data_IF_379315179093
#
_entry.id   IF_379315179093
#
_cell.length_a   1.000
_cell.length_b   1.000
_cell.length_c   1.000
_cell.angle_alpha   90.00
_cell.angle_beta   90.00
_cell.angle_gamma   90.00
#
_symmetry.space_group_name_H-M   'P 1'
#
loop_
_entity.id
_entity.type
_entity.pdbx_description
1 polymer ?
#
# COMPACT_ATOMS: atom_id res chain seq x y z
N UNK A 1 6.84 -25.01 3.30
CA UNK A 1 6.58 -24.07 3.73
C UNK A 1 7.82 -22.86 3.37
N UNK A 2 9.06 -23.37 2.87
CA UNK A 2 10.30 -22.61 2.58
C UNK A 2 9.61 -21.37 1.24
N UNK A 3 9.21 -22.18 0.28
CA UNK A 3 8.97 -21.68 -0.75
C UNK A 3 7.91 -20.50 -1.02
N UNK A 4 6.48 -20.67 -0.29
CA UNK A 4 5.80 -19.74 0.29
C UNK A 4 5.94 -18.20 1.07
N UNK A 5 6.96 -18.75 1.48
CA UNK A 5 7.73 -17.80 2.50
C UNK A 5 8.51 -16.49 1.61
N UNK A 6 9.12 -17.14 0.11
CA UNK A 6 9.81 -16.89 -0.62
C UNK A 6 9.20 -15.58 -1.29
N UNK A 7 7.80 -16.01 -1.64
CA UNK A 7 6.94 -15.25 -2.11
C UNK A 7 6.52 -14.28 -1.52
N UNK A 8 6.04 -14.62 -0.49
CA UNK A 8 5.66 -13.54 0.13
C UNK A 8 6.82 -11.81 0.49
N UNK A 9 8.03 -12.69 0.67
CA UNK A 9 9.32 -11.39 0.67
C UNK A 9 9.25 -11.10 -0.33
N UNK A 10 9.46 -11.95 -1.94
CA UNK A 10 9.37 -11.16 -3.06
C UNK A 10 8.17 -9.81 -3.18
N UNK A 11 6.75 -10.63 -2.91
CA UNK A 11 5.80 -9.59 -3.26
C UNK A 11 5.83 -8.37 -2.06
N UNK A 12 6.44 -8.90 -0.73
CA UNK A 12 6.55 -7.61 -0.20
C UNK A 12 7.52 -6.55 -0.54
N UNK A 13 8.85 -7.11 -1.05
CA UNK A 13 9.45 -6.11 -1.88
C UNK A 13 8.79 -5.55 -3.04
N UNK A 14 8.28 -6.30 -3.49
CA UNK A 14 7.94 -5.83 -4.83
C UNK A 14 6.59 -4.58 -4.56
N UNK A 15 6.05 -4.36 -3.51
CA UNK A 15 5.33 -3.36 -2.96
C UNK A 15 6.38 -2.32 -2.47
N UNK A 16 6.90 -2.64 -1.64
CA UNK A 16 7.97 -1.27 -0.92
C UNK A 16 8.83 -0.76 -2.54
N UNK A 17 9.08 -1.41 -3.65
CA UNK A 17 9.84 -0.69 -4.76
C UNK A 17 9.17 -0.07 -5.49
N UNK A 18 7.34 -0.61 -5.49
CA UNK A 18 6.12 0.18 -6.56
C UNK A 18 6.29 1.16 -5.64
N UNK A 19 5.96 1.29 -4.50
CA UNK A 19 5.73 2.52 -3.82
C UNK A 19 6.30 3.83 -3.74
N UNK A 20 7.93 3.48 -4.20
CA UNK A 20 9.42 4.15 -4.04
C UNK A 20 8.66 5.70 -4.82
N UNK A 21 8.11 5.87 -6.39
CA UNK A 21 8.29 6.53 -7.16
C UNK A 21 6.85 7.25 -6.59
N UNK A 22 5.67 6.76 -6.33
CA UNK A 22 4.88 7.45 -5.58
C UNK A 22 5.15 8.42 -4.46
N UNK A 23 6.04 7.87 -3.13
CA UNK A 23 5.92 8.79 -2.01
C UNK A 23 7.06 9.63 -2.58
N UNK A 24 7.73 9.34 -3.38
CA UNK A 24 8.89 10.72 -4.07
C UNK A 24 8.36 11.52 -5.08
N UNK A 25 6.88 11.33 -5.34
CA UNK A 25 6.16 11.95 -6.28
C UNK A 25 6.90 12.61 -7.56
N UNK A 26 7.46 10.84 -7.96
CA UNK A 26 8.22 11.14 -9.38
C UNK A 26 7.25 10.79 -10.60
N UNK A 27 6.13 10.66 -10.06
CA UNK A 27 4.84 9.92 -11.09
C UNK A 27 4.23 10.87 -11.30
N UNK A 28 3.88 11.45 -12.81
CA UNK A 28 3.19 12.72 -13.50
C UNK A 28 1.22 11.52 -13.84
N UNK A 29 0.90 12.38 -13.75
CA UNK A 29 -0.69 11.84 -14.15
C UNK A 29 -0.60 10.81 -15.31
N UNK A 30 -1.24 9.82 -15.08
CA UNK A 30 -1.51 8.48 -15.83
C UNK A 30 -2.29 7.94 -16.07
N UNK A 31 -2.61 6.91 -16.92
CA UNK A 31 -4.27 5.96 -17.17
C UNK A 31 -3.78 4.80 -16.59
N UNK A 32 -2.38 4.13 -15.94
CA UNK A 32 -1.79 3.02 -15.72
C UNK A 32 -1.66 2.66 -13.92
N UNK A 33 -1.20 3.60 -13.47
CA UNK A 33 -0.19 3.73 -11.99
C UNK A 33 -0.24 4.34 -11.41
N UNK A 34 -0.49 4.77 -9.80
CA UNK A 34 -1.17 5.53 -8.73
C UNK A 34 -2.34 5.06 -8.44
N UNK A 35 -3.24 5.95 -7.55
CA UNK A 35 -4.51 6.36 -7.02
C UNK A 35 -5.55 7.18 -8.31
N UNK A 36 -6.15 6.06 -9.06
CA UNK A 36 -7.06 6.41 -9.62
C UNK A 36 -8.60 7.13 -9.12
N UNK A 37 -8.92 7.70 -8.88
CA UNK A 37 -9.85 8.16 -8.45
C UNK A 37 -10.24 9.83 -8.99
N UNK A 38 -11.73 10.38 -9.16
CA UNK A 38 -12.47 11.25 -10.09
C UNK A 38 -11.51 12.61 -9.53
N UNK A 39 -11.27 12.41 -8.06
CA UNK A 39 -10.58 13.31 -7.46
C UNK A 39 -8.98 14.07 -8.41
N UNK A 40 -8.03 12.60 -7.87
CA UNK A 40 -6.82 12.44 -8.74
C UNK A 40 -6.18 12.67 -10.22
N UNK A 41 -7.70 12.42 -11.05
CA UNK A 41 -7.52 12.58 -12.12
C UNK A 41 -8.10 13.54 -12.94
N UNK A 42 -9.20 14.24 -12.41
CA UNK A 42 -9.87 15.88 -12.93
C UNK A 42 -9.51 17.01 -11.96
N UNK A 43 -8.39 16.39 -10.76
CA UNK A 43 -8.17 17.93 -10.14
C UNK A 43 -6.77 18.17 -10.68
N UNK A 44 -6.55 18.88 -9.36
CA UNK A 44 -5.11 19.60 -9.62
C UNK A 44 -3.67 18.67 -9.86
N UNK A 45 -2.62 19.04 -10.04
CA UNK A 45 -1.65 18.02 -10.06
C UNK A 45 -0.98 17.57 -8.53
N UNK A 46 -1.20 18.92 -7.43
CA UNK A 46 -0.85 18.72 -6.51
C UNK A 46 -1.84 17.92 -5.63
N UNK A 47 -3.25 17.62 -5.80
CA UNK A 47 -4.01 16.73 -5.82
C UNK A 47 -3.84 15.50 -6.00
N UNK A 48 -2.88 15.45 -7.67
CA UNK A 48 -2.62 14.10 -8.09
C UNK A 48 -2.01 13.70 -6.77
N UNK A 49 -0.64 13.78 -6.58
CA UNK A 49 0.90 13.74 -5.80
C UNK A 49 0.86 14.26 -4.49
N UNK A 50 -0.46 14.84 -4.01
CA UNK A 50 -1.02 14.53 -2.27
C UNK A 50 -1.23 12.95 -2.37
N UNK A 51 -2.43 12.67 -2.87
CA UNK A 51 -3.41 11.28 -2.89
C UNK A 51 -1.93 10.08 -2.71
N UNK A 52 -1.32 10.25 -4.45
CA UNK A 52 -0.61 9.23 -4.44
C UNK A 52 0.51 9.09 -3.57
N UNK A 53 0.82 10.22 -2.94
CA UNK A 53 1.91 10.24 -1.72
C UNK A 53 1.42 9.27 -0.42
N UNK A 54 0.53 9.48 -0.30
CA UNK A 54 -0.34 8.95 0.66
C UNK A 54 -0.16 7.58 0.44
N UNK A 55 -0.75 7.40 -0.54
CA UNK A 55 -1.11 5.99 -1.43
C UNK A 55 0.25 5.17 -1.32
N UNK A 56 1.05 5.49 -1.36
CA UNK A 56 2.30 4.89 -1.36
C UNK A 56 3.29 4.66 -0.18
N UNK A 57 2.72 5.62 0.32
CA UNK A 57 3.30 4.76 1.94
C UNK A 57 2.34 4.26 2.67
N UNK A 58 1.12 3.80 2.57
CA UNK A 58 0.46 2.70 3.04
C UNK A 58 0.55 1.30 1.84
N UNK A 59 1.05 1.39 0.84
CA UNK A 59 1.66 0.44 -0.15
C UNK A 59 3.08 -0.10 0.60
N UNK A 60 3.87 0.93 0.81
CA UNK A 60 5.13 0.99 1.34
C UNK A 60 5.10 0.12 2.88
N UNK A 61 4.57 0.89 3.64
CA UNK A 61 3.88 -0.04 5.27
C UNK A 61 3.39 -1.18 4.91
N UNK A 62 2.58 -1.55 4.41
CA UNK A 62 1.98 -2.95 3.62
C UNK A 62 3.07 -3.77 3.47
N UNK A 63 3.79 -3.83 2.30
CA UNK A 63 5.20 -4.71 1.71
C UNK A 63 6.56 -4.59 2.84
N UNK A 64 6.19 -3.79 4.18
CA UNK A 64 7.55 -3.84 4.62
C UNK A 64 6.69 -4.79 6.18
N UNK A 65 5.99 -5.07 6.01
CA UNK A 65 4.83 -6.03 6.99
C UNK A 65 4.72 -7.33 6.58
N UNK A 66 4.60 -7.47 5.47
CA UNK A 66 4.88 -8.77 4.47
C UNK A 66 5.99 -9.23 4.55
N UNK A 67 7.02 -8.43 4.56
CA UNK A 67 8.37 -8.69 4.72
C UNK A 67 8.58 -9.15 5.94
N UNK A 68 8.49 -8.47 6.73
CA UNK A 68 8.76 -9.01 8.27
C UNK A 68 8.15 -9.92 8.79
N UNK A 69 6.82 -10.49 8.37
CA UNK A 69 5.59 -11.17 8.86
C UNK A 69 6.33 -12.36 8.43
N UNK A 70 6.73 -12.61 7.16
CA UNK A 70 7.05 -13.49 5.93
C UNK A 70 8.60 -14.28 6.76
N UNK A 71 9.92 -13.42 7.24
CA UNK A 71 10.80 -13.50 8.23
C UNK A 71 10.58 -14.10 9.57
N UNK A 72 9.53 -13.07 10.09
CA UNK A 72 9.51 -14.00 11.21
C UNK A 72 8.78 -15.22 11.29
N UNK A 73 8.12 -15.89 10.72
CA UNK A 73 7.20 -16.88 10.19
C UNK A 73 8.69 -17.99 9.77
N UNK A 74 9.83 -17.95 9.10
CA UNK A 74 10.88 -18.33 8.69
C UNK A 74 11.44 -19.06 10.08
N UNK A 75 11.48 -18.30 11.12
CA UNK A 75 12.21 -18.69 13.00
C UNK A 75 11.41 -19.02 13.11
N UNK A 76 9.95 -18.70 13.45
CA UNK A 76 9.13 -19.72 14.00
C UNK A 76 7.70 -21.00 13.41
N UNK A 77 8.03 -21.75 13.88
CA UNK A 77 7.35 -22.99 13.82
C UNK A 77 5.58 -22.66 13.90
N UNK A 78 4.74 -21.63 13.28
CA UNK A 78 3.78 -21.67 13.15
C UNK A 78 3.11 -20.79 12.21
N UNK A 79 1.43 -21.38 11.72
CA UNK A 79 0.27 -21.32 11.02
C UNK A 79 0.90 -19.93 10.12
N UNK A 80 1.25 -19.90 8.74
CA UNK A 80 1.03 -18.99 7.81
C UNK A 80 -0.32 -18.22 7.99
N UNK A 81 -0.96 -18.95 8.24
CA UNK A 81 -2.76 -18.17 8.25
C UNK A 81 -2.83 -16.72 9.01
N UNK A 82 -1.71 -16.86 10.13
CA UNK A 82 -2.34 -15.67 11.03
C UNK A 82 -1.19 -14.60 10.81
N UNK A 83 -0.55 -14.50 10.00
CA UNK A 83 0.68 -13.16 9.11
C UNK A 83 -0.42 -12.87 7.96
N UNK A 84 -0.53 -13.53 7.28
CA UNK A 84 -1.47 -13.35 5.74
C UNK A 84 -2.79 -12.74 6.81
N UNK A 85 -3.75 -13.16 7.67
CA UNK A 85 -4.74 -12.08 8.19
C UNK A 85 -4.30 -10.71 8.73
N UNK A 86 -3.12 -10.67 9.63
CA UNK A 86 -2.51 -9.47 9.95
C UNK A 86 -2.60 -8.34 9.12
N UNK A 87 -1.64 -8.95 8.08
CA UNK A 87 -1.16 -7.95 7.06
C UNK A 87 -2.29 -7.46 6.29
N UNK A 88 -3.29 -8.44 5.62
CA UNK A 88 -4.15 -7.99 4.63
C UNK A 88 -5.66 -6.90 5.76
N UNK A 89 -5.84 -7.42 6.88
CA UNK A 89 -6.40 -6.30 7.73
C UNK A 89 -5.77 -4.77 8.31
N UNK A 90 -4.48 -4.56 8.03
CA UNK A 90 -3.99 -3.45 8.13
C UNK A 90 -3.69 -2.78 6.76
N UNK A 91 -3.34 -3.47 5.79
CA UNK A 91 -3.85 -2.80 4.34
C UNK A 91 -5.21 -2.47 3.94
N UNK A 92 -6.37 -2.88 4.97
CA UNK A 92 -8.29 -2.85 4.44
C UNK A 92 -8.59 -1.81 5.13
N UNK A 93 -7.57 -1.41 6.72
CA UNK A 93 -8.11 -0.13 7.65
C UNK A 93 -7.55 0.68 7.23
N UNK A 94 -5.97 0.73 6.42
CA UNK A 94 -5.34 2.08 5.67
C UNK A 94 -6.05 2.20 4.60
N UNK A 95 -6.86 1.29 3.44
CA UNK A 95 -7.40 1.40 2.28
C UNK A 95 -8.68 2.52 2.61
N UNK A 96 -9.62 1.76 3.83
CA UNK A 96 -10.50 2.15 4.33
C UNK A 96 -10.63 3.82 4.71
N UNK A 97 -9.47 3.70 5.71
CA UNK A 97 -8.87 5.89 5.98
C UNK A 97 -9.10 6.18 5.41
N UNK A 98 -7.98 5.94 4.04
CA UNK A 98 -7.83 6.58 3.33
C UNK A 98 -9.31 7.38 2.07
N UNK A 99 -10.46 6.15 2.01
CA UNK A 99 -11.24 6.26 1.55
C UNK A 99 -12.65 7.31 2.46
N UNK A 100 -11.96 7.21 3.65
CA UNK A 100 -13.06 7.77 4.67
C UNK A 100 -12.42 9.10 4.56
N UNK A 101 -11.18 9.37 4.76
CA UNK A 101 -9.96 10.71 4.29
C UNK A 101 -10.73 11.67 3.22
N UNK A 102 -10.66 10.83 2.04
CA UNK A 102 -10.98 11.31 0.75
C UNK A 102 -12.49 11.96 0.88
N UNK A 103 -13.60 11.09 1.37
CA UNK A 103 -14.79 11.42 1.54
C UNK A 103 -15.12 12.46 2.25
N UNK A 104 -14.74 12.71 3.31
CA UNK A 104 -14.81 13.61 4.50
C UNK A 104 -14.41 15.13 3.92
N UNK A 105 -13.17 15.16 3.08
CA UNK A 105 -13.07 16.23 2.60
C UNK A 105 -13.84 16.61 1.44
N UNK A 106 -14.72 16.06 0.84
CA UNK A 106 -15.94 16.49 -0.40
C UNK A 106 -17.16 17.30 0.59
N UNK A 107 -17.13 17.10 1.89
CA UNK A 107 -18.24 17.64 2.41
C UNK A 107 -17.91 19.00 3.07
N UNK A 108 -16.69 19.35 3.29
CA UNK A 108 -16.64 20.36 3.66
C UNK A 108 -16.38 22.05 2.60
N UNK A 109 -16.24 21.33 1.32
CA UNK A 109 -16.46 22.29 0.37
C UNK A 109 -17.98 22.20 -0.44
#
# INVERSE_FOLDING_TARGET
MLLSQCIFIAVGILLIVLSAPLILRKVPRNDLYGLRIPKTMQGSEQEWYEANHNAGVGICIVGALTVLSALIILFRSHSVFLGVIISTTVLLCFLLAEVYRSHRRHKKD
#
